data_IF_014571806013
#
_entry.id   IF_014571806013
#
_cell.length_a   1.000
_cell.length_b   1.000
_cell.length_c   1.000
_cell.angle_alpha   90.00
_cell.angle_beta   90.00
_cell.angle_gamma   90.00
#
_symmetry.space_group_name_H-M   'P 1'
#
loop_
_entity.id
_entity.type
_entity.pdbx_description
1 polymer ?
#
# COMPACT_ATOMS: atom_id res chain seq x y z
N UNK A 1 -14.21 1.10 15.02
CA UNK A 1 -13.43 0.65 14.23
C UNK A 1 -12.12 1.63 14.16
N UNK A 2 -11.41 0.95 13.87
CA UNK A 2 -9.71 1.82 14.15
C UNK A 2 -10.00 3.01 13.14
N UNK A 3 -10.01 4.04 13.43
CA UNK A 3 -10.01 5.30 12.24
C UNK A 3 -8.75 5.41 12.04
N UNK A 4 -8.30 5.45 12.53
CA UNK A 4 -6.57 5.89 12.34
C UNK A 4 -5.98 4.70 11.25
N UNK A 5 -6.13 4.11 11.12
CA UNK A 5 -5.39 3.09 10.05
C UNK A 5 -6.21 3.03 8.78
N UNK A 6 -7.41 2.99 8.87
CA UNK A 6 -7.86 3.73 7.48
C UNK A 6 -7.79 4.95 7.04
N UNK A 7 -7.35 5.93 7.90
CA UNK A 7 -6.91 6.87 7.47
C UNK A 7 -5.55 6.95 7.17
N UNK A 8 -4.95 6.20 7.08
CA UNK A 8 -3.44 6.00 6.87
C UNK A 8 -3.29 4.82 5.11
N UNK A 9 -3.92 4.26 4.98
CA UNK A 9 -4.94 3.95 3.71
C UNK A 9 -5.39 4.73 3.01
N UNK A 10 -6.46 5.66 2.93
CA UNK A 10 -6.76 6.80 2.01
C UNK A 10 -5.99 8.06 2.45
N UNK A 11 -4.53 7.80 2.57
CA UNK A 11 -3.60 8.65 2.83
C UNK A 11 -3.99 10.00 3.36
N UNK A 12 -5.00 10.27 4.86
CA UNK A 12 -5.03 11.51 5.26
C UNK A 12 -3.91 11.25 6.56
N UNK A 13 -3.73 10.50 6.89
CA UNK A 13 -2.27 10.74 7.36
C UNK A 13 -0.96 9.95 7.02
N UNK A 14 0.31 10.41 7.54
CA UNK A 14 1.50 9.80 7.07
C UNK A 14 1.99 9.05 8.15
N UNK A 15 2.97 8.14 7.94
CA UNK A 15 3.54 6.98 8.52
C UNK A 15 4.05 7.72 9.62
N UNK A 16 4.13 9.59 10.02
CA UNK A 16 4.89 10.28 11.26
C UNK A 16 3.48 9.97 12.05
N UNK A 17 2.42 10.47 11.55
CA UNK A 17 1.17 10.43 12.38
C UNK A 17 0.90 8.81 13.13
N UNK A 18 1.12 7.86 12.23
CA UNK A 18 0.75 6.68 12.50
C UNK A 18 1.59 6.17 13.82
N UNK A 19 2.84 6.44 13.60
CA UNK A 19 4.11 6.43 14.48
C UNK A 19 3.56 7.23 16.30
N UNK A 20 2.91 8.26 15.96
CA UNK A 20 2.26 8.77 16.85
C UNK A 20 1.45 8.15 17.52
N UNK A 21 0.62 7.42 16.84
CA UNK A 21 -0.58 6.86 17.44
C UNK A 21 0.10 5.20 18.09
N UNK A 22 0.70 4.73 17.32
CA UNK A 22 1.24 3.26 17.84
C UNK A 22 2.55 3.15 18.49
N UNK A 23 3.65 3.82 18.46
CA UNK A 23 4.91 3.78 18.93
C UNK A 23 5.44 3.97 17.46
N UNK A 24 6.71 4.17 17.84
CA UNK A 24 7.66 4.18 16.51
C UNK A 24 8.28 3.15 15.69
N UNK A 25 7.93 1.70 16.66
CA UNK A 25 8.53 0.39 16.58
C UNK A 25 6.92 -0.12 15.84
N UNK A 26 6.80 -0.15 14.83
CA UNK A 26 5.31 -0.37 13.98
C UNK A 26 4.85 -2.52 14.33
N UNK A 27 6.00 -2.55 14.11
CA UNK A 27 6.34 -3.98 13.58
C UNK A 27 6.06 -5.00 15.06
N UNK A 28 6.26 -3.96 16.11
CA UNK A 28 5.83 -5.04 17.37
C UNK A 28 4.55 -5.09 17.79
N UNK A 29 3.67 -3.85 17.20
CA UNK A 29 2.34 -3.10 17.58
C UNK A 29 1.52 -4.98 17.99
N UNK A 30 0.72 -5.12 18.40
CA UNK A 30 0.06 -5.98 18.21
C UNK A 30 -1.38 -5.33 18.22
N UNK A 31 -2.34 -5.93 17.29
CA UNK A 31 -3.57 -5.44 17.44
C UNK A 31 -4.39 -7.11 17.34
N UNK A 32 -5.78 -6.74 17.77
CA UNK A 32 -6.63 -7.81 17.79
C UNK A 32 -7.92 -7.86 16.42
N UNK A 33 -7.28 -6.66 15.85
CA UNK A 33 -8.66 -6.93 14.68
C UNK A 33 -7.51 -5.82 13.81
N UNK A 34 -6.66 -6.53 12.93
CA UNK A 34 -6.04 -5.68 11.29
C UNK A 34 -7.08 -4.85 10.69
N UNK A 35 -6.64 -3.97 10.39
CA UNK A 35 -7.46 -3.51 8.99
C UNK A 35 -7.60 -4.29 7.77
N UNK A 36 -8.19 -4.61 6.97
CA UNK A 36 -8.53 -5.64 5.65
C UNK A 36 -7.74 -4.31 4.80
N UNK A 37 -7.33 -4.32 3.67
CA UNK A 37 -6.44 -4.25 2.88
C UNK A 37 -6.92 -4.29 1.12
N UNK A 38 -8.12 -3.59 0.68
CA UNK A 38 -8.70 -4.35 -0.71
C UNK A 38 -8.04 -3.72 -2.04
N UNK A 39 -7.90 -4.27 -3.16
CA UNK A 39 -7.37 -3.82 -4.11
C UNK A 39 -7.86 -2.24 -4.71
N UNK A 40 -9.32 -1.68 -4.25
CA UNK A 40 -9.26 -0.24 -4.28
C UNK A 40 -8.19 0.74 -3.58
N UNK A 41 -7.81 -0.23 -2.71
CA UNK A 41 -6.58 0.48 -1.36
C UNK A 41 -5.37 1.04 -2.15
N UNK A 42 -4.94 0.23 -3.07
CA UNK A 42 -3.97 0.11 -3.72
C UNK A 42 -4.20 0.89 -5.09
N UNK A 43 -5.13 0.78 -5.77
CA UNK A 43 -5.41 1.51 -7.00
C UNK A 43 -5.75 3.34 -6.60
N UNK A 44 -6.28 3.63 -5.32
CA UNK A 44 -6.29 4.73 -4.50
C UNK A 44 -4.64 5.53 -4.52
N UNK A 45 -3.93 4.70 -4.30
CA UNK A 45 -2.95 5.16 -3.86
C UNK A 45 -2.07 5.52 -5.09
N UNK A 46 -1.88 4.54 -6.07
CA UNK A 46 -1.19 4.42 -7.40
C UNK A 46 -2.17 5.71 -8.03
N UNK A 47 -3.51 6.47 -8.25
CA UNK A 47 -3.84 7.02 -8.68
C UNK A 47 -3.42 8.75 -8.25
N UNK A 48 -3.16 8.36 -6.73
CA UNK A 48 -2.75 9.76 -6.16
C UNK A 48 -1.55 10.17 -6.73
N UNK A 49 -0.88 8.96 -6.69
CA UNK A 49 1.21 9.33 -7.22
C UNK A 49 0.87 9.48 -8.89
N UNK A 50 0.01 9.00 -9.37
CA UNK A 50 -0.02 9.62 -11.06
C UNK A 50 -0.57 11.08 -11.11
N UNK A 51 -1.22 11.59 -10.24
CA UNK A 51 -2.16 12.89 -10.22
C UNK A 51 -0.91 13.43 -9.12
N UNK A 52 0.47 13.27 -8.98
CA UNK A 52 1.60 14.08 -8.12
C UNK A 52 1.01 14.93 -6.72
N UNK A 53 -0.09 13.64 -6.61
CA UNK A 53 -0.48 14.40 -5.45
C UNK A 53 0.43 13.80 -3.73
N UNK A 54 1.19 12.63 -4.35
CA UNK A 54 1.90 11.97 -3.06
C UNK A 54 3.24 11.57 -3.95
N UNK A 55 4.44 11.95 -3.34
CA UNK A 55 5.46 11.52 -3.64
C UNK A 55 5.52 10.02 -3.79
N UNK A 56 7.46 9.39 -4.38
CA UNK A 56 7.36 8.10 -4.18
C UNK A 56 7.38 7.53 -2.60
N UNK A 57 7.97 8.32 -2.20
CA UNK A 57 8.32 8.20 -1.06
C UNK A 57 7.37 7.39 0.29
N UNK A 58 5.96 8.19 -0.43
CA UNK A 58 4.87 8.18 0.23
C UNK A 58 3.82 6.63 -0.25
N UNK A 59 4.33 6.42 -1.38
CA UNK A 59 4.14 4.87 -1.60
C UNK A 59 4.70 4.34 -0.75
N UNK A 60 6.11 4.24 -0.62
CA UNK A 60 7.25 3.31 0.38
C UNK A 60 6.64 3.24 1.21
N UNK A 61 6.37 4.42 2.01
CA UNK A 61 6.09 4.16 3.04
C UNK A 61 4.86 3.40 3.42
N UNK A 62 3.84 3.77 2.88
CA UNK A 62 2.48 3.08 2.80
C UNK A 62 2.43 1.97 2.49
N UNK A 63 3.51 1.00 1.64
CA UNK A 63 3.74 -0.39 1.15
C UNK A 63 4.38 -1.17 2.26
N UNK A 64 5.32 -0.56 3.03
CA UNK A 64 6.40 -1.33 3.46
C UNK A 64 5.54 -1.31 4.98
N UNK A 65 4.53 -0.40 5.72
CA UNK A 65 3.56 -0.23 6.53
C UNK A 65 2.57 -1.75 6.35
N UNK A 66 1.78 -1.73 5.24
CA UNK A 66 1.27 -2.63 5.05
C UNK A 66 1.59 -3.88 4.95
N UNK A 67 3.12 -4.25 4.21
CA UNK A 67 3.45 -5.89 4.10
C UNK A 67 3.93 -5.73 5.02
N UNK A 68 5.18 -5.63 6.01
CA UNK A 68 5.63 -5.76 7.27
C UNK A 68 5.14 -5.44 8.60
N UNK A 69 3.70 -5.23 8.75
CA UNK A 69 2.87 -4.79 10.26
C UNK A 69 1.96 -5.83 10.12
N UNK A 70 2.00 -6.31 11.41
CA UNK A 70 0.41 -6.95 11.66
C UNK A 70 -1.05 -6.30 11.87
N UNK A 71 -0.99 -4.75 11.35
CA UNK A 71 -1.90 -3.75 11.40
C UNK A 71 -2.58 -3.70 10.28
N UNK A 72 -2.50 -4.72 9.34
CA UNK A 72 -3.07 -4.94 7.81
C UNK A 72 -3.36 -6.56 7.54
N UNK A 73 -4.13 -7.11 6.97
CA UNK A 73 -4.81 -7.96 6.14
C UNK A 73 -4.69 -7.85 4.87
N UNK A 74 -4.48 -8.55 3.80
CA UNK A 74 -5.37 -8.32 3.04
C UNK A 74 -6.53 -9.28 2.78
N UNK A 75 -7.54 -8.61 1.91
CA UNK A 75 -8.59 -9.09 1.65
C UNK A 75 -8.41 -10.33 1.19
N UNK A 76 -8.83 -11.89 1.66
CA UNK A 76 -8.48 -13.27 1.07
C UNK A 76 -9.18 -13.47 -0.36
N UNK A 77 -10.09 -12.09 -1.10
CA UNK A 77 -10.53 -12.53 -2.40
C UNK A 77 -9.70 -11.75 -3.59
N UNK A 78 -8.67 -11.25 -3.15
CA UNK A 78 -7.80 -9.78 -3.63
C UNK A 78 -6.43 -10.56 -3.12
N UNK A 79 -6.29 -11.02 -1.85
CA UNK A 79 -4.92 -11.60 -1.64
C UNK A 79 -3.92 -11.43 -2.45
N UNK A 80 -4.20 -12.40 -4.03
CA UNK A 80 -2.71 -12.55 -5.00
C UNK A 80 -2.80 -11.52 -5.72
N UNK A 81 -3.67 -10.65 -6.15
CA UNK A 81 -3.55 -9.82 -6.89
C UNK A 81 -3.00 -8.29 -6.36
N UNK A 82 -3.60 -8.17 -4.78
CA UNK A 82 -2.72 -7.48 -4.12
C UNK A 82 -1.36 -7.49 -4.03
N UNK A 83 -0.98 -8.82 -3.45
CA UNK A 83 0.60 -8.93 -3.09
C UNK A 83 1.49 -8.63 -4.49
N UNK A 84 0.88 -9.25 -5.67
CA UNK A 84 1.69 -9.21 -6.32
C UNK A 84 2.07 -7.57 -7.08
N UNK A 85 1.27 -6.59 -7.11
CA UNK A 85 1.17 -4.97 -6.90
C UNK A 85 1.97 -4.72 -5.73
N UNK A 86 2.30 -4.85 -4.48
CA UNK A 86 2.38 -4.96 -3.48
C UNK A 86 4.20 -4.95 -3.43
N UNK A 87 4.40 -6.07 -3.95
CA UNK A 87 5.64 -6.80 -4.44
C UNK A 87 6.86 -5.75 -5.19
N UNK A 88 6.35 -5.07 -6.13
CA UNK A 88 6.85 -4.55 -6.73
C UNK A 88 6.97 -2.95 -6.55
N UNK A 89 5.57 -2.38 -5.91
CA UNK A 89 5.91 -0.79 -5.16
C UNK A 89 6.76 -0.93 -4.16
N UNK A 90 7.27 -2.27 -3.21
CA UNK A 90 7.80 -2.39 -2.05
C UNK A 90 9.30 -1.54 -2.84
N UNK A 91 9.72 -2.49 -4.14
CA UNK A 91 11.34 -1.97 -4.88
C UNK A 91 11.33 -0.99 -5.23
N UNK A 92 10.56 -0.06 -5.30
CA UNK A 92 10.54 1.14 -5.58
C UNK A 92 12.03 2.13 -4.70
N UNK A 93 12.05 1.80 -3.21
CA UNK A 93 12.95 2.64 -2.92
C UNK A 93 14.90 1.95 -3.15
N UNK A 94 14.30 0.98 -3.94
CA UNK A 94 15.67 0.12 -4.63
C UNK A 94 15.91 0.57 -5.89
N UNK A 95 17.60 1.41 -5.96
CA UNK A 95 18.22 1.14 -7.46
C UNK A 95 17.48 2.65 -8.04
N UNK A 96 16.93 3.87 -7.55
CA UNK A 96 16.48 4.68 -8.30
C UNK A 96 15.39 4.19 -9.16
N UNK A 97 15.00 2.61 -9.15
CA UNK A 97 13.63 2.47 -9.69
C UNK A 97 12.61 3.20 -9.73
N UNK A 98 11.93 3.49 -11.08
CA UNK A 98 10.69 3.98 -11.70
C UNK A 98 9.94 3.19 -12.31
N UNK A 99 8.73 3.45 -11.96
CA UNK A 99 7.01 2.63 -12.88
C UNK A 99 7.21 4.40 -13.90
N UNK A 100 7.18 3.67 -15.18
CA UNK A 100 6.38 4.44 -16.22
C UNK A 100 5.25 4.11 -16.08
N UNK A 101 4.41 5.78 -16.04
CA UNK A 101 2.99 6.03 -16.01
C UNK A 101 2.03 4.47 -16.33
N UNK A 102 2.86 3.81 -17.58
CA UNK A 102 2.17 2.34 -18.66
C UNK A 102 1.99 1.62 -17.82
N UNK A 103 3.08 1.18 -16.60
CA UNK A 103 3.13 -0.08 -15.95
C UNK A 103 2.28 0.23 -14.57
N UNK A 104 2.29 1.55 -14.38
CA UNK A 104 1.20 1.53 -13.12
C UNK A 104 -0.32 1.26 -13.57
N UNK A 105 -0.87 2.16 -15.05
CA UNK A 105 -1.47 1.91 -15.50
C UNK A 105 -2.06 0.21 -15.74
N UNK A 106 -0.98 -0.14 -15.67
CA UNK A 106 -1.02 -1.75 -16.14
C UNK A 106 -1.44 -2.30 -15.08
N UNK A 107 -0.84 -2.32 -13.61
CA UNK A 107 -0.99 -2.35 -12.46
C UNK A 107 -2.64 -2.18 -11.93
N UNK A 108 -2.80 -0.61 -11.97
CA UNK A 108 -4.97 -0.51 -11.82
C UNK A 108 -5.39 -2.15 -12.36
N UNK A 109 -5.31 -2.06 -13.81
CA UNK A 109 -6.03 -2.82 -14.82
C UNK A 109 -5.95 -4.09 -13.97
N UNK A 110 -5.00 -4.76 -13.52
CA UNK A 110 -5.14 -6.17 -12.80
C UNK A 110 -5.36 -6.16 -11.71
N UNK A 111 -4.88 -4.99 -10.76
CA UNK A 111 -5.99 -4.86 -9.30
C UNK A 111 -7.44 -4.76 -9.44
N UNK A 112 -8.21 -4.27 -10.68
CA UNK A 112 -9.66 -3.70 -10.99
C UNK A 112 -10.28 -4.98 -11.40
N UNK A 113 -9.38 -6.31 -12.06
CA UNK A 113 -10.19 -7.44 -12.62
C UNK A 113 -9.69 -8.43 -11.98
N UNK A 114 -9.02 -7.93 -10.38
CA UNK A 114 -8.35 -9.33 -9.43
C UNK A 114 -7.64 -9.91 -10.43
N UNK A 115 -6.74 -9.99 -11.01
CA UNK A 115 -5.26 -10.53 -11.59
C UNK A 115 -4.13 -10.16 -10.94
N UNK A 116 -3.44 -11.27 -11.34
CA UNK A 116 -1.99 -11.06 -10.86
C UNK A 116 -1.07 -10.22 -11.80
N UNK A 117 -0.39 -9.30 -11.58
CA UNK A 117 0.35 -8.66 -12.12
C UNK A 117 1.85 -9.33 -11.91
N UNK A 118 2.03 -9.11 -13.36
CA UNK A 118 3.34 -10.11 -13.94
C UNK A 118 4.27 -8.78 -14.69
N UNK A 119 5.49 -8.16 -14.27
CA UNK A 119 5.86 -7.64 -15.08
C UNK A 119 6.67 -8.53 -16.41
N UNK A 120 6.64 -7.91 -17.41
CA UNK A 120 7.44 -8.92 -18.51
C UNK A 120 8.80 -8.64 -18.76
#
# INVERSE_FOLDING_TARGET
MNTILNDFLKIKINLNQLKKEFGDDLYNVTITTPRKVYAEDLIFLINQYISRKITLQEIVDWVNVVWFTDLFEYNPLEEESIASVISLLETLDEDDAQFSNKELMDMIECLSNNKVYKSS
#
